data_IF_502479231270
#
_entry.id   IF_502479231270
#
_cell.length_a   1.000
_cell.length_b   1.000
_cell.length_c   1.000
_cell.angle_alpha   90.00
_cell.angle_beta   90.00
_cell.angle_gamma   90.00
#
_symmetry.space_group_name_H-M   'P 1'
#
loop_
_entity.id
_entity.type
_entity.pdbx_description
1 polymer ?
#
# COMPACT_ATOMS: atom_id res chain seq x y z
N UNK A 1 -20.52 30.56 -15.95
CA UNK A 1 -19.28 30.41 -14.67
C UNK A 1 -19.63 30.04 -13.50
N UNK A 2 -19.64 28.95 -13.01
CA UNK A 2 -19.72 28.91 -11.60
C UNK A 2 -19.32 28.72 -10.54
N UNK A 3 -19.73 29.15 -10.02
CA UNK A 3 -19.12 29.48 -8.22
C UNK A 3 -18.74 28.22 -7.61
N UNK A 4 -19.62 27.63 -8.16
CA UNK A 4 -18.57 25.97 -7.60
C UNK A 4 -16.88 25.62 -8.25
N UNK A 5 -16.29 26.32 -8.94
CA UNK A 5 -14.96 26.00 -9.87
C UNK A 5 -13.97 26.60 -9.28
N UNK A 6 -13.63 27.07 -8.34
CA UNK A 6 -12.43 27.63 -7.50
C UNK A 6 -12.28 27.09 -6.33
N UNK A 7 -10.92 26.15 -6.64
CA UNK A 7 -10.84 25.42 -5.56
C UNK A 7 -10.34 25.89 -4.01
N UNK A 8 -10.43 25.46 -3.19
CA UNK A 8 -10.30 25.55 -1.73
C UNK A 8 -9.35 25.38 -1.07
N UNK A 9 -7.87 25.06 -2.36
CA UNK A 9 -6.77 25.15 -1.76
C UNK A 9 -6.44 26.43 -2.53
N UNK A 10 -5.26 27.10 -1.59
CA UNK A 10 -4.82 28.68 -1.97
C UNK A 10 -3.55 28.08 -2.71
N UNK A 11 -3.20 27.13 -2.37
CA UNK A 11 -1.29 26.59 -3.22
C UNK A 11 -2.14 26.23 -4.75
N UNK A 12 -2.88 26.01 -5.19
CA UNK A 12 -3.89 25.87 -6.25
C UNK A 12 -3.60 27.29 -6.73
N UNK A 13 -3.80 28.30 -6.60
CA UNK A 13 -3.63 29.17 -7.76
C UNK A 13 -2.58 30.11 -7.62
N UNK A 14 -1.80 29.77 -6.02
CA UNK A 14 -0.54 30.37 -6.25
C UNK A 14 0.53 29.98 -7.23
N UNK A 15 0.12 28.10 -7.32
CA UNK A 15 1.55 27.77 -7.74
C UNK A 15 0.79 27.12 -9.19
N UNK A 16 -0.16 27.56 -9.69
CA UNK A 16 -0.90 27.08 -11.25
C UNK A 16 -0.25 26.91 -12.45
N UNK A 17 0.81 27.60 -12.60
CA UNK A 17 2.02 27.08 -13.62
C UNK A 17 2.68 25.97 -13.13
N UNK A 18 3.09 25.72 -12.05
CA UNK A 18 3.69 24.72 -11.50
C UNK A 18 3.38 23.66 -11.55
N UNK A 19 2.24 23.27 -10.78
CA UNK A 19 1.36 22.41 -10.90
C UNK A 19 0.77 21.75 -12.46
N UNK A 20 0.60 22.78 -13.16
CA UNK A 20 0.30 22.28 -14.57
C UNK A 20 1.77 21.29 -15.13
N UNK A 21 2.49 22.16 -15.13
CA UNK A 21 4.05 21.20 -15.02
C UNK A 21 4.14 19.58 -14.49
N UNK A 22 3.66 20.11 -13.40
CA UNK A 22 3.91 18.80 -12.20
C UNK A 22 2.48 17.55 -12.93
N UNK A 23 1.53 18.21 -13.73
CA UNK A 23 0.85 17.27 -13.75
C UNK A 23 0.69 17.12 -15.56
N UNK A 24 1.44 17.74 -16.10
CA UNK A 24 1.75 17.31 -17.66
C UNK A 24 1.95 16.07 -18.28
N UNK A 25 1.38 15.42 -19.09
CA UNK A 25 1.98 14.63 -19.90
C UNK A 25 3.13 14.22 -20.32
N UNK A 26 4.42 13.05 -19.90
CA UNK A 26 5.43 13.73 -20.12
C UNK A 26 5.63 13.58 -21.47
N UNK A 27 6.83 14.39 -22.15
CA UNK A 27 7.25 14.05 -24.18
C UNK A 27 6.91 13.02 -24.00
N UNK A 28 6.49 11.56 -25.50
CA UNK A 28 6.36 10.63 -25.28
C UNK A 28 7.83 10.12 -25.61
N UNK A 29 9.01 10.44 -25.89
CA UNK A 29 10.46 10.58 -26.27
C UNK A 29 11.10 10.75 -24.69
N UNK A 30 10.64 11.57 -23.78
CA UNK A 30 11.59 11.40 -22.67
C UNK A 30 10.72 10.32 -21.79
N UNK A 31 9.29 9.66 -22.17
CA UNK A 31 8.89 8.58 -21.48
C UNK A 31 9.70 7.65 -21.79
N UNK A 32 10.14 7.46 -22.77
CA UNK A 32 10.56 6.10 -23.84
C UNK A 32 12.07 6.27 -23.32
N UNK A 33 12.73 7.15 -23.15
CA UNK A 33 14.34 7.28 -22.41
C UNK A 33 14.34 6.89 -20.92
N UNK A 34 12.93 7.07 -19.85
CA UNK A 34 13.23 6.92 -18.92
C UNK A 34 12.70 5.60 -18.84
N UNK A 35 11.88 4.44 -19.31
CA UNK A 35 11.74 3.47 -19.75
C UNK A 35 12.71 2.15 -19.80
N UNK A 36 13.34 2.95 -20.88
CA UNK A 36 14.67 2.41 -21.40
C UNK A 36 16.14 2.34 -20.11
N UNK A 37 15.94 3.41 -19.86
CA UNK A 37 17.16 3.25 -18.53
C UNK A 37 16.50 2.35 -17.31
N UNK A 38 14.96 1.83 -17.07
CA UNK A 38 14.67 0.75 -15.81
C UNK A 38 14.97 -0.67 -16.52
N UNK A 39 14.78 -0.53 -17.76
CA UNK A 39 14.99 -2.01 -18.34
C UNK A 39 16.18 -2.13 -18.10
N UNK A 40 17.19 -1.35 -19.10
CA UNK A 40 18.91 -1.31 -18.44
C UNK A 40 19.40 -1.44 -17.37
N UNK A 41 18.78 -1.05 -16.31
CA UNK A 41 19.01 -1.32 -14.98
C UNK A 41 18.60 -2.24 -14.11
N UNK A 42 17.28 -2.54 -14.79
CA UNK A 42 16.92 -4.06 -14.32
C UNK A 42 17.27 -5.29 -14.63
N UNK A 43 18.32 -5.04 -15.85
CA UNK A 43 18.72 -5.92 -16.72
C UNK A 43 17.66 -6.61 -17.34
N UNK A 44 16.49 -6.14 -17.28
CA UNK A 44 14.93 -6.83 -18.18
C UNK A 44 15.42 -7.00 -19.89
N UNK A 45 16.58 -7.84 -20.19
CA UNK A 45 16.89 -7.80 -21.58
C UNK A 45 15.97 -8.44 -22.71
N UNK A 46 14.71 -9.24 -21.84
CA UNK A 46 13.55 -9.51 -22.81
C UNK A 46 12.22 -8.83 -22.70
N UNK A 47 12.43 -7.25 -22.67
CA UNK A 47 11.36 -6.58 -22.88
C UNK A 47 11.38 -5.41 -23.36
N UNK A 48 10.56 -4.60 -24.18
CA UNK A 48 10.82 -3.27 -24.26
C UNK A 48 9.04 -2.20 -24.12
N UNK A 49 9.27 -1.38 -23.55
CA UNK A 49 8.40 -0.31 -23.33
C UNK A 49 7.78 0.51 -24.55
N UNK A 50 6.63 0.18 -25.24
CA UNK A 50 6.08 0.56 -26.35
C UNK A 50 5.17 1.67 -25.96
N UNK A 51 4.23 2.56 -26.45
CA UNK A 51 3.30 3.67 -26.58
C UNK A 51 2.84 3.79 -27.88
N UNK A 52 1.35 3.13 -27.51
CA UNK A 52 0.07 3.24 -28.91
C UNK A 52 -0.69 4.41 -28.82
N UNK A 53 -1.19 4.61 -29.60
CA UNK A 53 -2.53 6.16 -29.50
C UNK A 53 -3.45 5.06 -28.94
N UNK A 54 -4.21 3.58 -29.57
CA UNK A 54 -5.26 2.85 -28.89
C UNK A 54 -5.06 2.35 -27.42
N UNK A 55 -4.05 2.18 -26.87
CA UNK A 55 -3.86 1.40 -26.07
C UNK A 55 -2.64 2.02 -25.03
N UNK A 56 -2.06 3.59 -25.25
CA UNK A 56 -0.89 3.90 -25.11
C UNK A 56 0.01 2.62 -24.33
N UNK A 57 0.41 3.23 -22.95
CA UNK A 57 1.96 2.58 -22.66
C UNK A 57 1.77 1.16 -22.76
N UNK A 58 2.18 -0.06 -23.14
CA UNK A 58 2.27 -1.46 -23.17
C UNK A 58 4.02 -1.84 -23.18
N UNK A 59 3.99 -3.18 -22.48
CA UNK A 59 4.94 -3.69 -22.20
C UNK A 59 5.01 -5.01 -23.30
N UNK A 60 5.91 -5.16 -23.81
CA UNK A 60 6.27 -6.32 -25.46
C UNK A 60 6.99 -6.69 -25.05
N UNK A 61 7.26 -8.07 -25.84
CA UNK A 61 8.52 -8.63 -25.52
C UNK A 61 9.74 -8.44 -26.64
N UNK A 62 10.84 -8.66 -26.98
CA UNK A 62 11.87 -8.05 -27.56
C UNK A 62 12.50 -9.15 -27.86
N UNK A 63 12.44 -10.62 -27.45
CA UNK A 63 12.88 -11.85 -27.08
C UNK A 63 11.70 -12.87 -27.11
N UNK A 64 12.00 -14.23 -27.80
CA UNK A 64 11.14 -15.35 -27.26
C UNK A 64 11.41 -15.67 -25.69
N UNK A 65 10.42 -16.11 -25.19
CA UNK A 65 10.24 -16.71 -24.03
C UNK A 65 9.65 -18.35 -24.27
N UNK A 66 10.18 -19.21 -23.48
CA UNK A 66 9.72 -20.42 -22.69
C UNK A 66 8.66 -20.52 -21.90
N UNK A 67 7.36 -21.13 -21.77
CA UNK A 67 6.64 -21.48 -20.44
C UNK A 67 7.97 -21.93 -19.46
N UNK A 68 7.31 -21.31 -18.42
CA UNK A 68 7.69 -21.32 -16.75
C UNK A 68 8.99 -20.03 -16.98
N UNK A 69 9.54 -19.27 -17.93
CA UNK A 69 10.24 -17.70 -17.93
C UNK A 69 9.77 -17.19 -17.69
N UNK A 70 10.57 -16.61 -16.92
CA UNK A 70 10.60 -15.05 -15.73
C UNK A 70 10.56 -13.80 -16.55
N UNK A 71 9.36 -13.32 -17.20
CA UNK A 71 9.40 -12.24 -17.93
C UNK A 71 9.90 -11.13 -17.73
N UNK A 72 9.05 -10.62 -16.54
CA UNK A 72 9.48 -9.12 -15.62
C UNK A 72 9.26 -9.89 -14.11
N UNK A 73 10.45 -9.11 -13.45
CA UNK A 73 10.36 -8.75 -11.99
C UNK A 73 10.41 -7.14 -11.47
N UNK A 74 9.06 -7.04 -11.57
CA UNK A 74 9.28 -5.00 -11.59
C UNK A 74 9.44 -4.88 -9.97
N UNK A 75 9.92 -4.07 -9.65
CA UNK A 75 10.19 -3.04 -8.69
C UNK A 75 8.68 -2.17 -7.99
N UNK A 76 7.97 -1.96 -6.60
CA UNK A 76 7.71 -1.44 -6.10
C UNK A 76 8.12 0.18 -6.20
N UNK A 77 7.03 1.17 -6.71
CA UNK A 77 7.82 2.38 -6.76
C UNK A 77 7.21 2.82 -5.64
N UNK A 78 5.97 3.21 -5.16
CA UNK A 78 5.31 3.33 -3.94
C UNK A 78 4.35 2.36 -3.52
N UNK A 79 4.14 2.08 -2.07
CA UNK A 79 2.76 1.04 -1.52
C UNK A 79 2.79 0.94 -0.31
N UNK A 80 1.62 -0.01 -0.20
CA UNK A 80 0.86 0.64 1.64
C UNK A 80 0.47 -0.71 1.71
N UNK A 81 0.38 -1.36 2.54
CA UNK A 81 -0.37 -2.27 3.33
C UNK A 81 -1.57 -1.94 3.85
N UNK A 82 -2.81 -2.39 3.96
CA UNK A 82 -4.19 -2.02 4.35
C UNK A 82 -4.22 -2.03 5.35
N UNK A 83 -4.20 -1.18 6.64
CA UNK A 83 -4.19 -0.57 8.13
C UNK A 83 -5.12 -2.06 8.81
N UNK A 84 -6.51 -2.50 8.51
CA UNK A 84 -7.25 -3.40 9.14
C UNK A 84 -5.99 -5.05 8.72
N UNK A 85 -5.50 -4.91 7.44
CA UNK A 85 -4.95 -6.25 7.07
C UNK A 85 -3.68 -6.44 8.02
N UNK A 86 -2.90 -5.49 8.52
CA UNK A 86 -2.02 -5.63 9.26
C UNK A 86 -2.28 -5.82 10.23
N UNK A 87 -3.99 -5.81 11.13
CA UNK A 87 -3.74 -7.17 11.98
C UNK A 87 -3.67 -8.30 11.58
N UNK A 88 -3.69 -8.77 10.76
CA UNK A 88 -4.43 -10.65 10.01
C UNK A 88 -2.80 -11.09 9.78
N UNK A 89 -2.17 -10.19 9.36
CA UNK A 89 -0.67 -10.29 8.70
C UNK A 89 0.15 -9.45 8.88
N UNK A 90 1.59 -9.93 9.43
CA UNK A 90 2.63 -9.18 9.68
C UNK A 90 3.86 -9.29 8.65
N UNK A 91 3.93 -8.28 7.45
CA UNK A 91 5.31 -8.11 6.23
C UNK A 91 5.98 -6.94 6.70
N UNK A 92 6.86 -7.26 5.91
CA UNK A 92 8.01 -5.87 5.78
C UNK A 92 6.91 -5.03 5.41
N UNK A 93 7.06 -4.05 5.79
CA UNK A 93 6.40 -2.55 5.38
C UNK A 93 6.99 -1.96 4.15
N UNK A 94 8.79 -2.13 3.71
CA UNK A 94 8.89 -2.12 2.24
C UNK A 94 8.61 -3.07 1.16
N UNK A 95 8.70 -4.13 1.44
CA UNK A 95 8.62 -4.87 0.36
C UNK A 95 7.73 -6.00 0.46
N UNK A 96 6.81 -6.33 1.69
CA UNK A 96 5.59 -6.76 2.04
C UNK A 96 5.38 -8.19 1.57
N UNK A 97 7.04 -8.77 1.76
CA UNK A 97 7.16 -10.28 2.11
C UNK A 97 7.02 -10.18 3.45
N UNK A 98 6.24 -11.61 3.98
CA UNK A 98 5.94 -12.21 5.24
C UNK A 98 7.10 -12.06 6.42
N UNK A 99 7.13 -12.03 7.83
CA UNK A 99 8.34 -11.88 8.31
C UNK A 99 8.12 -12.72 10.00
N UNK A 100 8.82 -13.05 10.73
CA UNK A 100 8.96 -13.78 11.65
C UNK A 100 8.94 -15.38 11.76
N UNK A 101 8.02 -15.87 12.31
CA UNK A 101 7.73 -17.63 11.67
C UNK A 101 6.10 -17.90 11.30
N UNK A 102 5.74 -18.48 11.33
CA UNK A 102 4.26 -19.40 11.07
C UNK A 102 3.72 -19.12 12.46
N UNK A 103 4.30 -19.84 13.75
CA UNK A 103 3.50 -19.43 14.73
C UNK A 103 3.41 -18.27 15.24
N UNK A 104 4.31 -17.13 14.89
CA UNK A 104 4.44 -15.54 15.00
C UNK A 104 2.80 -15.25 14.37
N UNK A 105 2.84 -15.28 13.01
CA UNK A 105 1.69 -14.77 12.45
C UNK A 105 0.47 -15.41 12.91
N UNK A 106 0.41 -16.83 13.10
CA UNK A 106 -0.44 -17.16 13.67
C UNK A 106 -1.45 -16.87 14.84
N UNK A 107 -0.22 -16.81 15.90
CA UNK A 107 -0.35 -16.46 17.18
C UNK A 107 -0.66 -15.04 17.72
N UNK A 108 -0.51 -13.96 16.48
CA UNK A 108 -0.47 -12.26 16.53
C UNK A 108 -1.79 -12.22 15.73
N UNK A 109 -2.27 -12.98 14.85
CA UNK A 109 -3.49 -12.81 14.49
C UNK A 109 -5.08 -13.21 15.53
N UNK A 110 -4.71 -14.04 15.93
CA UNK A 110 -5.37 -15.12 17.41
C UNK A 110 -5.33 -14.11 18.44
N UNK A 111 -4.57 -13.69 18.73
CA UNK A 111 -4.24 -12.60 20.04
C UNK A 111 -4.93 -11.51 20.16
N UNK A 112 -5.47 -10.71 18.64
CA UNK A 112 -5.80 -9.62 18.48
C UNK A 112 -7.49 -10.03 17.99
N UNK A 113 -8.17 -11.13 17.76
CA UNK A 113 -9.38 -11.56 17.13
C UNK A 113 -9.56 -11.54 18.78
N UNK A 114 -8.88 -12.19 19.71
CA UNK A 114 -8.87 -12.50 21.20
C UNK A 114 -9.76 -11.25 21.84
N UNK A 115 -8.62 -10.00 21.66
CA UNK A 115 -8.46 -8.32 22.43
C UNK A 115 -9.78 -8.18 21.42
N UNK A 116 -10.26 -8.57 20.22
CA UNK A 116 -11.32 -7.21 19.42
C UNK A 116 -12.64 -7.82 19.56
N UNK A 117 -12.92 -9.33 20.01
CA UNK A 117 -14.12 -9.74 19.96
C UNK A 117 -14.86 -9.41 21.90
N UNK A 118 -13.88 -8.69 22.64
CA UNK A 118 -14.03 -7.93 23.87
C UNK A 118 -14.54 -6.53 23.68
N UNK A 119 -14.07 -6.46 22.23
CA UNK A 119 -14.68 -4.56 21.97
C UNK A 119 -15.74 -4.77 20.91
N UNK A 120 -17.33 -4.40 21.45
CA UNK A 120 -18.37 -4.48 20.31
C UNK A 120 -18.34 -4.06 18.86
N UNK A 121 -16.78 -3.96 18.35
CA UNK A 121 -16.96 -3.22 17.07
C UNK A 121 -17.41 -4.11 15.64
N UNK A 122 -17.94 -5.29 15.80
CA UNK A 122 -18.24 -6.27 14.64
C UNK A 122 -18.83 -5.35 13.18
N UNK A 123 -19.59 -4.23 12.84
CA UNK A 123 -20.22 -3.89 12.10
C UNK A 123 -19.57 -2.67 10.93
N UNK A 124 -18.00 -3.16 10.56
CA UNK A 124 -17.47 -2.84 9.91
C UNK A 124 -16.65 -3.76 8.92
N UNK A 125 -17.01 -4.82 8.87
CA UNK A 125 -16.25 -5.83 7.95
C UNK A 125 -17.00 -6.66 6.51
N UNK A 126 -18.33 -5.63 6.07
CA UNK A 126 -18.33 -5.77 4.77
C UNK A 126 -18.63 -4.25 4.23
N UNK A 127 -17.73 -4.31 2.99
CA UNK A 127 -18.24 -3.50 1.93
C UNK A 127 -16.73 -3.98 0.95
N UNK A 128 -16.27 -4.84 0.43
CA UNK A 128 -15.76 -5.09 -0.64
C UNK A 128 -15.60 -6.39 -1.87
N UNK A 129 -16.44 -6.24 -2.92
CA UNK A 129 -16.96 -7.34 -3.31
C UNK A 129 -17.74 -8.13 -4.29
N UNK A 130 -17.80 -7.19 -5.47
CA UNK A 130 -19.14 -7.26 -6.14
C UNK A 130 -19.17 -8.39 -6.77
N UNK A 131 -19.74 -9.70 -6.69
CA UNK A 131 -20.47 -10.40 -7.39
C UNK A 131 -21.55 -10.59 -7.40
N UNK A 132 -22.31 -10.48 -8.21
CA UNK A 132 -23.67 -11.20 -8.33
C UNK A 132 -24.08 -12.20 -8.61
N UNK A 133 -25.08 -13.00 -7.77
CA UNK A 133 -25.57 -14.57 -8.15
C UNK A 133 -26.40 -14.62 -6.77
N UNK A 134 -27.48 -14.48 -6.71
CA UNK A 134 -28.73 -15.21 -6.05
C UNK A 134 -28.11 -15.85 -4.98
N UNK A 135 -29.22 -15.17 -3.94
CA UNK A 135 -29.99 -15.40 -3.01
C UNK A 135 -30.35 -17.00 -2.55
N UNK A 136 -30.24 -17.50 -1.26
CA UNK A 136 -30.59 -18.14 -0.47
C UNK A 136 -30.70 -17.59 1.62
N UNK A 137 -31.94 -17.38 1.77
CA UNK A 137 -32.25 -16.91 3.01
C UNK A 137 -31.78 -18.23 3.70
N UNK A 138 -30.73 -18.00 5.31
CA UNK A 138 -31.05 -18.71 6.39
C UNK A 138 -30.71 -18.09 7.08
N UNK A 139 -31.65 -17.30 7.90
CA UNK A 139 -31.75 -17.69 9.47
C UNK A 139 -31.08 -17.69 10.54
N UNK A 140 -30.49 -17.20 11.29
CA UNK A 140 -29.67 -17.08 12.03
C UNK A 140 -29.06 -18.30 13.33
N UNK A 141 -28.18 -18.71 13.46
CA UNK A 141 -27.21 -19.39 14.26
C UNK A 141 -26.35 -18.57 14.84
N UNK A 142 -26.07 -17.96 15.85
CA UNK A 142 -24.71 -17.72 16.71
C UNK A 142 -24.22 -18.83 16.97
N UNK A 143 -23.43 -18.98 15.97
CA UNK A 143 -22.01 -19.96 16.66
C UNK A 143 -21.35 -19.63 17.67
N UNK A 144 -21.96 -19.58 18.74
CA UNK A 144 -21.28 -19.86 20.14
C UNK A 144 -20.84 -21.12 19.86
N UNK A 145 -19.30 -21.40 19.30
CA UNK A 145 -18.35 -22.34 19.14
C UNK A 145 -16.51 -21.10 19.23
N UNK A 146 -16.75 -20.31 19.87
CA UNK A 146 -15.27 -20.06 20.41
C UNK A 146 -14.49 -21.00 20.78
N UNK A 147 -13.51 -21.44 20.64
CA UNK A 147 -12.52 -22.17 20.73
C UNK A 147 -11.45 -20.92 21.43
N UNK A 148 -11.96 -20.44 22.61
CA UNK A 148 -11.07 -19.72 22.79
C UNK A 148 -9.89 -20.15 22.98
N UNK A 149 -8.55 -20.20 22.42
CA UNK A 149 -7.41 -20.82 22.65
C UNK A 149 -6.84 -19.71 24.16
N UNK A 150 -6.12 -20.58 24.79
CA UNK A 150 -5.56 -19.70 26.24
C UNK A 150 -4.62 -18.91 25.85
N UNK A 151 -4.64 -17.59 26.14
CA UNK A 151 -4.14 -16.45 25.96
C UNK A 151 -2.05 -16.08 26.12
N UNK A 152 -1.87 -17.72 27.38
CA UNK A 152 -0.55 -18.15 27.18
C UNK A 152 -0.08 -18.67 26.06
N UNK A 153 -0.89 -19.84 25.66
CA UNK A 153 -0.51 -20.05 24.16
C UNK A 153 -0.36 -19.44 23.06
N UNK A 154 -1.22 -18.01 22.83
CA UNK A 154 -0.83 -17.19 21.92
C UNK A 154 0.41 -16.49 22.23
N UNK A 155 0.53 -16.02 23.74
CA UNK A 155 2.03 -15.21 23.53
C UNK A 155 2.84 -16.75 23.48
N UNK A 156 3.04 -17.34 23.72
CA UNK A 156 3.98 -18.50 23.72
C UNK A 156 4.21 -18.52 22.04
N UNK A 157 2.82 -18.72 21.27
CA UNK A 157 3.48 -18.14 19.48
C UNK A 157 4.51 -17.25 19.38
N UNK A 158 3.69 -15.58 20.04
CA UNK A 158 3.86 -14.77 19.17
C UNK A 158 5.61 -14.60 19.92
N UNK A 159 6.12 -15.06 20.71
CA UNK A 159 7.69 -15.16 21.43
C UNK A 159 8.59 -15.86 20.90
N UNK A 160 8.00 -17.03 20.11
CA UNK A 160 8.65 -18.44 20.21
C UNK A 160 8.90 -19.41 20.99
N UNK A 161 8.33 -19.50 22.38
CA UNK A 161 8.46 -20.64 23.27
C UNK A 161 7.47 -21.51 22.95
N UNK A 162 6.24 -21.77 21.64
CA UNK A 162 5.85 -22.88 21.18
C UNK A 162 6.46 -22.76 19.71
N UNK A 163 6.87 -24.48 19.48
CA UNK A 163 7.24 -24.47 18.05
C UNK A 163 5.96 -25.47 17.43
N UNK A 164 5.23 -25.36 15.82
CA UNK A 164 4.57 -25.92 15.76
C UNK A 164 5.50 -27.33 14.60
N UNK A 165 4.65 -28.38 14.56
CA UNK A 165 5.60 -29.23 13.75
C UNK A 165 5.78 -28.71 12.99
N UNK A 166 6.80 -29.29 12.05
CA UNK A 166 7.08 -29.23 10.41
C UNK A 166 7.30 -27.68 9.99
N UNK A 167 7.46 -26.58 10.68
CA UNK A 167 7.27 -25.13 10.29
C UNK A 167 8.85 -25.10 10.41
N UNK A 168 10.04 -25.51 10.02
CA UNK A 168 10.98 -25.37 9.46
C UNK A 168 11.49 -25.38 7.67
N UNK A 169 10.13 -25.93 7.17
CA UNK A 169 10.23 -26.17 5.40
C UNK A 169 9.75 -24.74 5.52
N UNK A 170 9.37 -24.10 6.55
CA UNK A 170 8.66 -22.60 6.02
C UNK A 170 9.29 -21.38 6.35
N UNK A 171 10.88 -21.10 6.05
CA UNK A 171 11.80 -20.38 6.75
C UNK A 171 11.46 -18.99 6.29
N UNK A 172 10.76 -17.73 7.52
CA UNK A 172 11.05 -16.73 7.40
C UNK A 172 11.56 -15.70 7.82
N UNK A 173 12.04 -14.20 7.12
CA UNK A 173 12.95 -13.56 7.63
C UNK A 173 12.96 -13.12 9.07
N UNK A 174 13.92 -12.86 9.86
CA UNK A 174 13.66 -12.62 11.23
C UNK A 174 12.97 -11.06 10.67
N UNK A 175 12.44 -10.48 12.29
CA UNK A 175 11.95 -9.09 12.23
C UNK A 175 13.21 -8.46 12.60
N UNK A 176 12.80 -7.04 11.59
CA UNK A 176 14.14 -5.59 12.04
C UNK A 176 12.96 -4.93 12.50
N UNK A 177 12.79 -4.27 13.74
CA UNK A 177 11.43 -3.28 13.81
C UNK A 177 12.42 -1.71 13.40
N UNK A 178 11.51 -1.01 13.22
CA UNK A 178 11.50 0.01 12.99
C UNK A 178 12.69 1.21 14.04
N UNK A 179 13.37 2.17 13.67
CA UNK A 179 14.47 2.71 14.47
C UNK A 179 13.57 3.58 15.00
N UNK A 180 12.24 4.06 15.67
CA UNK A 180 11.98 5.25 15.91
C UNK A 180 9.80 4.54 16.53
N UNK A 181 8.92 4.00 15.72
CA UNK A 181 7.56 3.35 15.67
C UNK A 181 7.99 2.15 16.33
N UNK A 182 7.22 1.32 16.53
CA UNK A 182 6.60 0.01 16.94
C UNK A 182 5.53 -0.63 15.67
N UNK A 183 5.38 0.39 15.03
CA UNK A 183 3.71 -0.24 14.01
C UNK A 183 4.99 -1.03 12.92
N UNK A 184 5.77 -0.12 12.20
CA UNK A 184 6.63 -0.28 11.20
C UNK A 184 7.89 -1.93 11.12
N UNK A 185 7.61 -3.00 10.54
CA UNK A 185 8.32 -4.57 10.97
C UNK A 185 8.97 -4.27 9.27
N UNK A 186 10.04 -5.64 9.48
CA UNK A 186 11.19 -5.05 8.09
C UNK A 186 11.70 -6.94 8.31
N UNK A 187 11.69 -7.14 7.14
CA UNK A 187 12.84 -8.64 6.80
C UNK A 187 14.24 -8.15 6.89
N UNK A 188 14.96 -7.27 7.05
CA UNK A 188 16.04 -6.88 6.96
C UNK A 188 16.70 -5.68 7.35
N UNK A 189 17.35 -5.19 7.68
CA UNK A 189 18.31 -3.87 7.87
C UNK A 189 18.28 -2.58 6.32
N UNK A 190 18.17 -3.32 5.43
CA UNK A 190 18.38 -2.93 4.07
C UNK A 190 17.02 -2.67 3.46
N UNK A 191 15.99 -2.99 4.13
CA UNK A 191 14.90 -2.66 3.97
C UNK A 191 14.40 -1.92 4.69
N UNK A 192 14.92 -1.57 6.29
CA UNK A 192 14.25 -0.61 6.87
C UNK A 192 15.18 0.88 6.54
N UNK A 193 16.57 0.65 6.16
CA UNK A 193 16.80 1.71 5.91
C UNK A 193 16.45 2.36 4.67
N UNK A 194 16.28 1.42 3.38
CA UNK A 194 15.60 1.76 2.04
C UNK A 194 14.01 2.53 2.60
N UNK A 195 13.40 2.11 3.28
CA UNK A 195 12.17 2.72 3.57
C UNK A 195 12.48 4.01 4.45
N UNK A 196 12.97 3.98 5.33
CA UNK A 196 13.22 5.01 6.15
C UNK A 196 13.79 6.19 5.15
N UNK A 197 15.07 5.87 4.08
CA UNK A 197 15.37 6.87 3.31
C UNK A 197 14.49 7.38 2.24
N UNK A 198 13.26 6.64 2.14
CA UNK A 198 11.97 7.01 0.68
C UNK A 198 10.87 7.06 1.18
N UNK A 199 10.38 6.69 2.61
CA UNK A 199 9.38 7.49 3.04
C UNK A 199 9.08 7.36 4.12
N UNK A 200 9.38 6.75 5.24
CA UNK A 200 9.14 6.39 6.42
C UNK A 200 9.83 7.52 7.38
N UNK A 201 10.58 7.94 7.05
CA UNK A 201 11.75 9.26 7.88
C UNK A 201 10.87 10.51 8.11
N UNK A 202 9.90 10.89 7.67
CA UNK A 202 8.65 11.70 7.44
C UNK A 202 7.29 11.50 8.23
N UNK A 203 6.93 10.09 8.03
CA UNK A 203 5.95 9.54 7.99
C UNK A 203 5.82 8.92 9.84
N UNK A 204 7.42 8.78 9.89
CA UNK A 204 7.31 7.89 11.53
C UNK A 204 6.23 8.17 12.87
N UNK A 205 5.76 8.09 13.43
CA UNK A 205 4.90 8.11 14.71
C UNK A 205 5.49 7.63 15.92
N UNK A 206 7.07 7.73 15.32
CA UNK A 206 8.10 7.23 17.12
C UNK A 206 8.41 8.22 18.13
N UNK A 207 8.84 7.78 19.03
CA UNK A 207 8.49 8.87 20.11
C UNK A 207 9.82 10.00 19.57
N UNK A 208 11.11 9.49 18.90
CA UNK A 208 12.00 10.60 18.52
C UNK A 208 11.41 11.85 17.27
N UNK A 209 10.32 11.53 17.16
CA UNK A 209 9.59 12.58 16.14
C UNK A 209 8.99 13.60 17.11
N UNK A 210 9.47 14.49 16.67
CA UNK A 210 8.73 16.15 17.03
C UNK A 210 7.21 15.90 17.49
N UNK A 211 7.28 16.17 18.58
CA UNK A 211 5.39 15.64 19.36
C UNK A 211 4.55 16.08 18.54
N UNK A 212 5.08 17.85 17.98
CA UNK A 212 3.80 18.53 17.38
C UNK A 212 3.66 17.32 16.03
N UNK A 213 4.58 17.19 14.90
CA UNK A 213 4.88 16.41 14.01
C UNK A 213 3.98 15.26 13.93
N UNK A 214 4.19 14.59 14.84
CA UNK A 214 3.88 12.90 15.62
C UNK A 214 2.40 13.27 15.80
N UNK A 215 1.82 14.40 16.65
CA UNK A 215 -0.03 14.45 16.80
C UNK A 215 -0.56 14.52 15.68
N UNK A 216 0.20 15.13 14.52
CA UNK A 216 -0.31 15.52 13.01
C UNK A 216 -0.52 14.51 12.36
N UNK A 217 0.93 13.54 12.43
CA UNK A 217 0.55 12.35 11.84
C UNK A 217 -0.46 11.31 12.21
N UNK A 218 -0.68 11.47 13.35
CA UNK A 218 -1.72 10.32 13.95
C UNK A 218 -3.00 10.76 13.83
N UNK A 219 -3.49 12.37 13.54
CA UNK A 219 -4.74 12.39 12.92
C UNK A 219 -5.30 12.19 11.82
N UNK A 220 -3.73 12.37 10.52
CA UNK A 220 -3.80 12.07 9.64
C UNK A 220 -4.47 10.71 9.47
N UNK A 221 -3.45 9.33 9.96
CA UNK A 221 -3.51 8.32 9.90
C UNK A 221 -4.49 7.79 10.25
N UNK A 222 -5.21 8.46 11.89
CA UNK A 222 -6.71 7.92 12.13
C UNK A 222 -7.78 8.29 11.19
N UNK A 223 -7.32 9.85 10.74
CA UNK A 223 -8.40 10.03 9.02
C UNK A 223 -8.63 8.61 7.71
N UNK A 224 -7.19 8.72 7.80
CA UNK A 224 -6.96 7.69 6.40
C UNK A 224 -7.76 6.30 6.79
N UNK A 225 -7.39 5.92 8.17
CA UNK A 225 -8.33 4.44 8.37
C UNK A 225 -9.81 4.62 8.88
N UNK A 226 -10.18 5.73 8.73
CA UNK A 226 -11.49 6.46 9.59
C UNK A 226 -11.90 6.34 7.96
N UNK A 227 -11.39 6.67 7.21
CA UNK A 227 -12.58 6.94 5.36
C UNK A 227 -11.96 6.30 4.71
N UNK A 228 -10.83 5.71 4.02
CA UNK A 228 -9.76 5.59 2.86
C UNK A 228 -8.51 5.32 2.86
N UNK A 229 -8.08 3.95 3.24
CA UNK A 229 -6.49 3.99 3.23
C UNK A 229 -5.48 4.45 1.84
N UNK A 230 -6.40 4.82 1.03
CA UNK A 230 -5.64 4.82 -0.20
C UNK A 230 -4.66 6.68 -0.29
N UNK A 231 -5.10 7.65 1.22
CA UNK A 231 -4.34 8.56 2.09
C UNK A 231 -3.71 7.73 2.10
N UNK A 232 -2.86 7.07 2.60
CA UNK A 232 -1.69 6.33 3.08
C UNK A 232 -1.20 6.51 2.11
N UNK A 233 -1.14 6.14 0.86
CA UNK A 233 -0.45 5.59 -0.09
C UNK A 233 0.14 6.87 -0.69
N UNK A 234 -0.93 7.90 -1.10
CA UNK A 234 -1.19 9.00 -1.52
C UNK A 234 0.42 10.21 -0.10
N UNK A 235 -0.09 9.51 0.98
CA UNK A 235 1.24 10.44 1.72
C UNK A 235 2.70 9.66 1.34
N UNK A 236 2.72 8.21 1.24
CA UNK A 236 3.99 8.28 0.73
C UNK A 236 4.65 8.34 -0.79
N UNK A 237 4.12 8.51 -1.65
CA UNK A 237 3.81 9.37 -2.84
C UNK A 237 4.65 10.44 -2.89
N UNK A 238 3.94 11.69 -2.34
CA UNK A 238 4.27 12.95 -1.60
C UNK A 238 5.84 13.16 -0.46
N UNK A 239 5.56 11.74 0.18
CA UNK A 239 7.02 12.24 0.81
C UNK A 239 8.46 11.05 0.18
N UNK A 240 8.01 10.28 -0.58
CA UNK A 240 8.82 9.87 -1.96
C UNK A 240 9.59 11.28 -2.44
N UNK A 241 8.34 12.10 -3.04
CA UNK A 241 9.20 12.74 -3.81
C UNK A 241 9.95 14.13 -3.48
N UNK A 242 9.52 14.33 -2.11
CA UNK A 242 9.81 15.47 -0.83
C UNK A 242 11.46 15.00 -0.44
N UNK A 243 11.64 13.86 -0.24
CA UNK A 243 12.93 13.17 0.28
C UNK A 243 13.77 12.84 -0.86
N UNK A 244 13.46 12.44 -2.67
CA UNK A 244 14.00 12.44 -3.41
C UNK A 244 14.46 13.94 -3.73
N UNK A 245 13.60 14.99 -3.58
CA UNK A 245 14.44 16.61 -3.68
C UNK A 245 15.29 16.45 -2.89
N UNK A 246 14.56 16.72 -1.31
CA UNK A 246 16.31 16.89 -0.44
C UNK A 246 17.33 16.13 -0.75
N UNK A 247 17.23 14.81 -1.15
CA UNK A 247 18.64 14.57 -1.99
C UNK A 247 19.53 14.76 -2.91
N UNK A 248 18.30 15.65 -3.84
CA UNK A 248 18.91 15.95 -5.09
C UNK A 248 19.46 17.29 -4.85
N UNK A 249 18.95 18.33 -4.04
CA UNK A 249 19.26 19.28 -3.62
C UNK A 249 20.82 19.35 -2.23
N UNK A 250 21.26 18.21 -1.62
CA UNK A 250 22.54 18.21 -0.92
C UNK A 250 23.81 17.74 -2.02
N UNK A 251 23.17 17.31 -3.18
CA UNK A 251 24.85 16.77 -3.59
C UNK A 251 24.87 18.18 -4.37
N UNK A 252 26.51 17.59 -4.61
CA UNK A 252 27.45 18.99 -4.89
C UNK A 252 27.03 19.53 -6.41
N UNK A 253 26.39 20.27 -6.40
CA UNK A 253 25.89 20.81 -7.97
C UNK A 253 27.52 21.06 -8.54
N UNK A 254 27.50 20.69 -10.36
CA UNK A 254 28.63 20.53 -11.29
C UNK A 254 27.72 22.08 -12.04
N UNK A 255 27.05 22.41 -12.12
CA UNK A 255 26.97 24.12 -12.08
C UNK A 255 25.58 24.63 -11.64
N UNK A 256 25.34 26.12 -11.50
CA UNK A 256 25.05 27.24 -10.21
C UNK A 256 23.69 27.22 -10.12
N UNK A 257 23.04 26.84 -11.62
CA UNK A 257 21.60 27.39 -12.31
C UNK A 257 21.06 26.51 -12.04
N UNK A 258 20.47 25.35 -11.26
CA UNK A 258 19.36 24.49 -11.18
C UNK A 258 18.50 25.35 -10.32
N UNK A 259 17.46 26.01 -10.52
CA UNK A 259 15.95 26.24 -10.01
C UNK A 259 15.52 25.17 -9.21
N UNK A 260 15.52 25.55 -8.00
CA UNK A 260 14.56 24.65 -6.59
C UNK A 260 13.27 24.12 -7.62
N UNK A 261 12.67 25.01 -8.49
CA UNK A 261 11.76 24.01 -8.87
C UNK A 261 12.08 23.04 -10.21
N UNK A 262 13.01 22.80 -10.54
CA UNK A 262 13.91 22.02 -11.62
C UNK A 262 14.31 20.63 -11.00
N UNK A 263 14.90 20.39 -9.91
CA UNK A 263 15.34 19.77 -8.89
C UNK A 263 14.14 19.15 -8.16
N UNK A 264 12.79 19.80 -8.21
CA UNK A 264 11.59 19.47 -7.89
C UNK A 264 10.98 18.25 -8.99
N UNK A 265 10.97 19.25 -9.90
CA UNK A 265 10.70 17.91 -11.39
C UNK A 265 11.58 16.61 -11.30
N UNK A 266 12.68 16.77 -11.30
CA UNK A 266 13.74 15.73 -11.24
C UNK A 266 12.97 14.58 -10.04
N UNK A 267 12.65 15.12 -9.03
CA UNK A 267 12.60 14.37 -7.76
C UNK A 267 10.67 13.89 -8.07
N UNK A 268 10.08 14.66 -8.97
CA UNK A 268 8.90 13.63 -9.06
C UNK A 268 9.08 13.13 -10.18
N UNK A 269 10.01 12.85 -11.05
CA UNK A 269 9.54 11.85 -12.27
C UNK A 269 9.39 10.35 -12.34
N UNK A 270 9.20 9.73 -11.49
CA UNK A 270 8.93 8.85 -11.21
C UNK A 270 7.15 8.58 -11.13
N UNK A 271 6.53 9.25 -10.83
CA UNK A 271 5.07 9.47 -10.28
C UNK A 271 4.39 10.72 -11.67
N UNK A 272 5.56 11.57 -12.56
CA UNK A 272 4.80 12.01 -13.74
C UNK A 272 4.89 10.94 -14.70
N UNK A 273 5.73 9.76 -14.89
CA UNK A 273 4.88 8.60 -15.59
C UNK A 273 3.92 7.60 -15.66
N UNK A 274 3.56 7.78 -14.32
CA UNK A 274 1.52 7.51 -14.17
C UNK A 274 1.29 8.17 -14.98
N UNK A 275 -0.27 7.48 -15.90
CA UNK A 275 -1.34 7.90 -15.98
C UNK A 275 -2.19 8.32 -14.61
N UNK A 276 -2.59 9.58 -14.65
CA UNK A 276 -3.17 10.61 -13.71
C UNK A 276 -4.82 11.33 -13.62
N UNK A 277 -5.22 11.11 -13.38
CA UNK A 277 -6.33 11.85 -13.04
C UNK A 277 -7.37 12.47 -11.99
N UNK A 278 -7.63 13.22 -11.51
CA UNK A 278 -8.91 13.61 -10.26
C UNK A 278 -9.18 12.67 -9.93
N UNK A 279 -9.23 12.57 -8.62
CA UNK A 279 -9.75 11.21 -8.09
C UNK A 279 -11.08 11.39 -7.86
N UNK A 280 -12.05 12.70 -8.02
CA UNK A 280 -13.42 12.82 -7.81
C UNK A 280 -14.13 13.02 -9.03
N UNK A 281 -13.12 13.17 -10.09
CA UNK A 281 -13.24 13.15 -11.62
C UNK A 281 -13.72 11.44 -12.40
N UNK A 282 -12.86 10.69 -11.59
CA UNK A 282 -12.94 9.29 -11.97
C UNK A 282 -12.97 8.03 -11.18
N UNK A 283 -13.02 8.55 -9.92
CA UNK A 283 -14.03 7.39 -9.07
C UNK A 283 -15.12 6.83 -9.61
N UNK A 284 -15.25 5.18 -9.73
CA UNK A 284 -16.53 5.12 -9.83
C UNK A 284 -17.59 5.37 -8.71
N UNK A 285 -19.18 5.36 -10.19
CA UNK A 285 -20.18 5.83 -8.62
C UNK A 285 -20.81 4.61 -8.43
N UNK A 286 -20.79 4.74 -6.93
CA UNK A 286 -21.59 3.34 -6.08
C UNK A 286 -22.99 3.15 -6.70
N UNK A 287 -22.82 1.89 -6.78
CA UNK A 287 -24.75 1.01 -7.21
C UNK A 287 -25.53 1.56 -6.69
N UNK A 288 -25.76 2.36 -5.41
CA UNK A 288 -26.40 2.87 -4.36
C UNK A 288 -26.70 4.52 -4.61
N UNK A 289 -25.74 5.06 -5.92
CA UNK A 289 -25.85 6.52 -5.77
C UNK A 289 -26.84 6.71 -6.90
N UNK A 290 -27.87 7.27 -6.80
CA UNK A 290 -28.61 7.75 -8.56
C UNK A 290 -27.93 8.86 -8.87
N UNK A 291 -27.88 8.95 -10.24
CA UNK A 291 -27.31 9.72 -10.90
C UNK A 291 -27.76 11.12 -10.92
N UNK A 292 -28.63 11.64 -10.44
CA UNK A 292 -28.97 12.64 -10.38
C UNK A 292 -28.42 13.24 -9.05
N UNK A 293 -27.49 12.58 -8.32
CA UNK A 293 -26.90 13.15 -6.98
C UNK A 293 -25.13 12.46 -7.33
N UNK A 294 -25.01 12.61 -8.64
CA UNK A 294 -23.19 12.36 -9.04
C UNK A 294 -22.60 13.85 -8.52
N UNK A 295 -22.79 14.74 -8.63
CA UNK A 295 -22.39 15.79 -8.42
C UNK A 295 -22.33 16.00 -6.80
N UNK A 296 -23.03 15.57 -5.88
CA UNK A 296 -23.11 16.01 -4.33
C UNK A 296 -21.74 14.80 -4.01
N UNK A 297 -21.54 13.43 -4.78
CA UNK A 297 -21.02 12.54 -4.43
C UNK A 297 -19.87 12.95 -5.04
N UNK A 298 -19.43 13.62 -5.98
CA UNK A 298 -18.02 14.19 -6.04
C UNK A 298 -17.34 15.05 -5.73
N UNK A 299 -18.47 16.00 -4.96
CA UNK A 299 -18.10 17.28 -4.36
C UNK A 299 -17.66 16.56 -2.86
N UNK A 300 -18.23 15.66 -2.22
CA UNK A 300 -17.89 14.77 -1.02
C UNK A 300 -16.86 14.24 -1.41
N UNK A 301 -16.38 13.70 -2.55
CA UNK A 301 -15.16 12.99 -2.70
C UNK A 301 -14.05 14.14 -2.82
N UNK A 302 -14.01 14.97 -3.46
CA UNK A 302 -13.44 16.32 -3.51
C UNK A 302 -13.22 16.92 -1.85
N UNK A 303 -13.90 16.95 -1.35
CA UNK A 303 -13.73 17.87 0.40
C UNK A 303 -12.99 16.72 1.52
N UNK A 304 -13.41 15.49 1.12
CA UNK A 304 -12.40 14.65 1.75
C UNK A 304 -11.10 14.01 1.64
N UNK A 305 -10.45 14.41 0.33
CA UNK A 305 -8.81 14.66 -0.60
C UNK A 305 -8.91 15.66 0.08
N UNK A 306 -9.36 17.04 0.41
CA UNK A 306 -8.92 18.04 0.88
C UNK A 306 -8.53 18.34 2.34
N UNK A 307 -10.01 17.78 3.48
CA UNK A 307 -9.61 17.01 4.39
C UNK A 307 -8.24 16.84 5.01
N UNK A 308 -8.34 15.32 4.26
CA UNK A 308 -7.31 14.42 4.27
C UNK A 308 -5.77 15.59 3.98
N UNK A 309 -5.85 15.91 2.71
CA UNK A 309 -4.66 16.91 2.63
C UNK A 309 -4.01 18.27 3.68
N UNK A 310 -5.37 18.90 4.09
CA UNK A 310 -4.40 19.43 5.29
C UNK A 310 -4.23 18.55 6.29
N UNK A 311 -4.84 17.63 6.92
CA UNK A 311 -4.08 16.60 7.81
C UNK A 311 -2.47 16.45 7.33
N UNK A 312 -2.46 15.91 6.62
CA UNK A 312 -0.98 15.89 5.63
C UNK A 312 -0.14 17.05 5.92
N UNK A 313 -0.33 18.41 5.32
CA UNK A 313 0.43 19.54 5.56
C UNK A 313 0.35 19.62 6.89
N UNK A 314 -0.02 19.91 7.76
CA UNK A 314 0.43 19.91 9.15
C UNK A 314 1.17 19.12 9.38
N UNK A 315 1.34 18.13 8.78
CA UNK A 315 2.16 16.93 9.67
C UNK A 315 3.55 17.28 8.27
N UNK A 316 3.69 16.92 7.54
CA UNK A 316 4.91 16.77 6.37
C UNK A 316 5.10 18.24 5.94
N UNK A 317 4.68 19.46 6.03
CA UNK A 317 4.62 20.21 4.42
C UNK A 317 6.07 20.66 4.48
N UNK A 318 6.39 21.04 3.18
CA UNK A 318 7.96 21.80 3.00
C UNK A 318 7.56 22.92 1.96
N UNK A 319 8.10 24.06 2.12
CA UNK A 319 7.40 25.37 1.67
C UNK A 319 8.46 25.44 0.16
N UNK A 320 9.45 24.70 0.55
CA UNK A 320 10.11 24.30 -1.24
C UNK A 320 9.60 23.59 -2.21
N UNK A 321 8.36 22.46 -1.53
CA UNK A 321 7.73 21.58 -2.26
C UNK A 321 6.50 22.10 -2.14
N UNK A 322 6.07 23.21 -1.88
CA UNK A 322 4.63 23.91 -1.86
C UNK A 322 3.43 23.23 -2.94
N UNK A 323 4.42 23.18 -4.07
CA UNK A 323 3.31 22.57 -5.61
C UNK A 323 2.93 21.48 -5.18
N UNK A 324 3.35 20.45 -4.52
CA UNK A 324 2.84 18.88 -4.35
C UNK A 324 1.74 19.24 -2.64
N UNK A 325 1.46 20.12 -2.27
CA UNK A 325 0.60 20.10 -1.50
C UNK A 325 -0.66 20.90 -1.69
N UNK A 326 -0.31 20.63 -3.37
CA UNK A 326 -1.84 21.48 -3.89
C UNK A 326 -2.98 20.42 -3.79
N UNK A 327 -4.33 21.04 -3.96
CA UNK A 327 -5.52 19.60 -4.15
C UNK A 327 -5.39 19.28 -5.29
N UNK A 328 -5.04 20.07 -6.58
CA UNK A 328 -5.26 19.28 -7.65
C UNK A 328 -3.78 18.56 -7.95
N UNK A 329 -2.87 18.47 -7.14
CA UNK A 329 -1.35 17.12 -7.10
C UNK A 329 -2.24 16.20 -6.46
N UNK A 330 -2.35 16.28 -5.19
CA UNK A 330 -3.04 15.51 -3.95
C UNK A 330 -3.84 14.88 -4.98
N UNK A 331 -5.35 14.71 -5.65
CA UNK A 331 -5.99 14.44 -6.22
C UNK A 331 -5.92 13.62 -7.24
N UNK A 332 -4.89 14.24 -8.08
CA UNK A 332 -4.45 13.38 -8.97
C UNK A 332 -3.35 11.89 -9.09
N UNK A 333 -2.64 12.25 -7.68
CA UNK A 333 -1.48 11.07 -6.80
C UNK A 333 -2.90 10.21 -6.53
N UNK A 334 -4.09 10.39 -6.10
CA UNK A 334 -5.12 9.55 -5.35
C UNK A 334 -5.70 8.62 -6.76
N UNK A 335 -6.32 9.68 -7.70
CA UNK A 335 -6.83 9.10 -8.78
C UNK A 335 -5.78 8.16 -9.62
N UNK A 336 -4.38 8.00 -9.24
CA UNK A 336 -3.06 7.32 -9.80
C UNK A 336 -3.45 5.91 -9.22
N UNK A 337 -3.78 6.05 -7.88
CA UNK A 337 -3.77 4.71 -7.05
C UNK A 337 -5.21 3.72 -7.59
N UNK A 338 -6.49 4.34 -7.61
CA UNK A 338 -7.69 4.13 -8.13
C UNK A 338 -7.86 4.11 -9.43
N UNK A 339 -7.38 4.81 -10.60
CA UNK A 339 -7.26 4.09 -11.59
C UNK A 339 -6.34 3.02 -12.39
N UNK A 340 -5.58 2.47 -12.02
CA UNK A 340 -4.85 1.42 -11.98
C UNK A 340 -4.42 0.06 -11.38
N UNK A 341 -6.07 0.15 -10.57
CA UNK A 341 -6.51 -0.81 -9.94
C UNK A 341 -5.25 -1.98 -9.34
N UNK A 342 -4.42 -1.18 -7.98
CA UNK A 342 -3.41 -1.42 -7.79
C UNK A 342 -3.37 -2.08 -6.79
N UNK A 343 -4.09 -3.47 -6.92
CA UNK A 343 -4.32 -4.12 -5.71
C UNK A 343 -2.74 -4.84 -5.42
N UNK A 344 -2.12 -4.73 -4.09
CA UNK A 344 -1.16 -5.49 -3.71
C UNK A 344 -1.89 -7.03 -3.06
N UNK A 345 -1.50 -8.02 -3.54
CA UNK A 345 -1.52 -9.52 -2.70
C UNK A 345 -0.53 -10.29 -2.52
N UNK A 346 -0.25 -10.61 -1.77
CA UNK A 346 1.23 -11.60 -0.96
C UNK A 346 0.52 -12.76 -0.38
N UNK A 347 0.70 -13.54 -1.06
CA UNK A 347 0.28 -15.27 -0.38
C UNK A 347 1.02 -15.13 1.09
N UNK A 348 -0.32 -15.80 2.18
CA UNK A 348 -0.12 -16.28 3.08
C UNK A 348 0.72 -17.44 3.11
N UNK A 349 2.21 -17.66 4.14
CA UNK A 349 2.93 -18.72 4.08
C UNK A 349 2.27 -19.83 4.84
N UNK A 350 1.06 -19.06 5.89
CA UNK A 350 0.17 -20.11 6.51
C UNK A 350 -0.35 -21.18 6.06
N UNK A 351 -0.87 -20.71 4.92
CA UNK A 351 -1.83 -21.46 3.78
C UNK A 351 -1.28 -22.68 3.73
N UNK A 352 0.21 -22.66 2.63
CA UNK A 352 0.99 -23.27 2.55
C UNK A 352 1.38 -24.43 3.46
N UNK A 353 1.67 -23.82 4.65
CA UNK A 353 1.95 -24.60 5.96
C UNK A 353 0.29 -26.07 5.95
N UNK A 354 -0.44 -24.98 6.11
CA UNK A 354 -1.48 -26.11 6.83
C UNK A 354 -1.78 -27.17 5.53
N UNK A 355 -1.48 -26.61 4.20
CA UNK A 355 -1.79 -27.54 3.06
C UNK A 355 -0.52 -28.47 3.33
N UNK A 356 0.62 -28.01 3.34
CA UNK A 356 1.79 -29.23 3.72
C UNK A 356 0.97 -30.34 5.11
N UNK A 357 0.39 -29.49 6.17
CA UNK A 357 -0.07 -30.91 6.95
C UNK A 357 -1.02 -31.51 6.47
N UNK A 358 -2.01 -31.11 5.88
CA UNK A 358 -3.08 -32.17 5.03
C UNK A 358 -2.04 -32.99 4.20
N UNK A 359 -1.48 -32.89 3.41
CA UNK A 359 -0.67 -33.62 2.94
C UNK A 359 0.49 -34.62 3.02
N UNK A 360 0.23 -34.84 4.24
CA UNK A 360 1.60 -35.66 4.98
C UNK A 360 1.02 -37.46 5.35
N UNK A 361 1.56 -38.27 5.44
CA UNK A 361 1.19 -39.31 5.73
C UNK A 361 0.43 -39.65 6.86
N UNK A 362 -0.74 -40.38 7.10
CA UNK A 362 -1.45 -40.69 7.69
C UNK A 362 -1.01 -40.96 9.29
N UNK A 363 0.15 -41.52 9.28
CA UNK A 363 0.58 -41.37 10.42
C UNK A 363 1.05 -39.97 11.18
N UNK A 364 1.64 -39.25 10.34
CA UNK A 364 2.69 -38.45 10.40
C UNK A 364 1.30 -36.69 10.46
N UNK A 365 0.52 -37.38 9.91
CA UNK A 365 -0.81 -36.07 10.22
C UNK A 365 -1.55 -36.23 11.36
N UNK A 366 -1.76 -37.61 11.72
CA UNK A 366 -2.57 -37.46 13.10
C UNK A 366 -1.73 -36.67 14.07
N UNK A 367 0.02 -37.22 14.26
CA UNK A 367 0.59 -36.98 15.44
C UNK A 367 0.78 -34.99 15.28
N UNK A 368 0.80 -34.91 13.72
CA UNK A 368 0.68 -33.02 13.42
C UNK A 368 -0.65 -32.06 13.77
N UNK A 369 -1.86 -33.10 13.54
CA UNK A 369 -2.86 -32.09 14.01
C UNK A 369 -3.42 -32.59 15.51
N UNK A 370 -2.75 -33.27 16.36
CA UNK A 370 -2.98 -33.11 17.52
C UNK A 370 -2.76 -32.10 18.26
N UNK A 371 -2.00 -31.10 17.82
CA UNK A 371 -1.05 -29.97 17.77
C UNK A 371 -1.79 -28.62 17.03
N UNK A 372 -1.71 -28.72 16.03
CA UNK A 372 -2.15 -27.92 14.66
C UNK A 372 -3.81 -27.53 14.68
N UNK A 373 -4.25 -28.18 14.94
CA UNK A 373 -5.77 -28.59 14.41
C UNK A 373 -6.49 -27.57 15.55
N UNK A 374 -6.13 -27.47 16.83
CA UNK A 374 -6.84 -26.30 17.61
C UNK A 374 -6.42 -24.98 17.45
N UNK A 375 -5.61 -24.55 16.34
CA UNK A 375 -5.07 -23.42 16.08
C UNK A 375 -5.52 -23.24 14.41
N UNK A 376 -5.68 -23.94 13.80
CA UNK A 376 -6.32 -24.16 12.54
C UNK A 376 -8.10 -23.97 12.83
N UNK A 377 -8.44 -24.64 13.39
CA UNK A 377 -9.96 -24.68 14.11
C UNK A 377 -10.35 -23.48 14.26
N UNK A 378 -9.17 -22.11 15.31
CA UNK A 378 -9.25 -21.07 15.98
C UNK A 378 -9.27 -20.27 14.62
N UNK A 379 -8.63 -20.44 13.59
CA UNK A 379 -8.17 -19.25 12.63
C UNK A 379 -9.53 -19.42 11.42
N UNK A 380 -10.13 -20.82 11.41
CA UNK A 380 -11.78 -21.24 10.72
C UNK A 380 -11.12 -20.95 9.02
N UNK A 381 -12.14 -20.45 8.51
CA UNK A 381 -12.15 -20.01 7.42
C UNK A 381 -11.07 -19.20 6.70
N UNK A 382 -10.96 -18.28 7.60
CA UNK A 382 -9.38 -17.11 7.32
C UNK A 382 -8.28 -17.55 7.73
N UNK A 383 -7.58 -18.40 7.70
CA UNK A 383 -6.27 -19.04 7.97
C UNK A 383 -5.47 -18.48 6.75
N UNK A 384 -5.71 -18.80 5.53
CA UNK A 384 -5.11 -18.33 4.75
C UNK A 384 -5.06 -16.65 3.79
N UNK A 385 -5.55 -15.96 4.92
CA UNK A 385 -5.87 -14.33 4.76
C UNK A 385 -4.17 -13.79 4.25
N UNK A 386 -4.02 -13.11 2.83
CA UNK A 386 -3.20 -12.53 2.38
C UNK A 386 -2.70 -11.14 2.62
N UNK A 387 -1.58 -11.12 2.74
CA UNK A 387 -1.57 -8.71 2.51
C UNK A 387 -1.50 -8.84 1.54
N UNK A 388 -2.87 -7.75 1.82
CA UNK A 388 -3.60 -6.66 1.10
C UNK A 388 -2.74 -5.63 1.21
N UNK A 389 -2.89 -4.36 0.09
CA UNK A 389 -2.48 -3.52 -0.04
C UNK A 389 -2.95 -2.70 -1.51
N UNK A 390 -2.52 -1.47 -1.51
CA UNK A 390 -2.04 -0.55 -3.00
C UNK A 390 -0.76 -0.55 -2.98
N UNK A 391 -0.61 -0.50 -4.44
CA UNK A 391 0.85 -0.43 -4.52
C UNK A 391 1.52 -0.03 -6.23
N UNK A 392 2.01 0.51 -6.52
CA UNK A 392 2.37 1.26 -8.22
C UNK A 392 3.67 0.90 -8.36
N UNK A 393 4.14 0.25 -9.63
CA UNK A 393 4.98 -0.56 -9.92
C UNK A 393 5.74 0.53 -10.99
N UNK A 394 6.95 0.30 -11.48
CA UNK A 394 7.64 1.06 -12.32
C UNK A 394 7.57 1.06 -13.99
N UNK A 395 7.31 -0.62 -14.15
CA UNK A 395 6.80 -1.08 -15.76
C UNK A 395 5.51 -1.30 -15.52
N UNK A 396 5.46 -2.23 -14.91
CA UNK A 396 3.60 -2.72 -14.70
C UNK A 396 2.15 -1.91 -14.37
N UNK A 397 2.83 -0.95 -13.64
CA UNK A 397 1.30 -0.13 -13.51
C UNK A 397 1.25 1.04 -14.73
N UNK A 398 0.43 1.92 -14.65
CA UNK A 398 -0.10 2.64 -15.97
C UNK A 398 -0.20 1.73 -17.28
N UNK A 399 -0.58 0.59 -17.60
CA UNK A 399 -1.12 0.17 -19.21
C UNK A 399 -2.59 1.25 -19.46
N UNK A 400 -2.60 2.15 -19.87
CA UNK A 400 -3.51 2.62 -20.05
C UNK A 400 -5.09 1.99 -20.79
N UNK A 401 -6.37 1.94 -20.71
CA UNK A 401 -7.13 1.38 -20.63
C UNK A 401 -7.40 1.59 -22.46
#
# INVERSE_FOLDING_TARGET
>A
MDPSSTSPCELDREFAPQIAQLLAAPPLQSAQEYYDRLIQSGKHDGIRVNFSSKHGKGVCANKEFAEGDLILKDRILVGAQHSLNKIDCTVCSYCFRFVGSIEFQIGRRLYWQSIGSNSDCTNRRHYHGSDAGSSASSSGATKENSNTLPEEALRSLINGNLSLPFTDHFGLPRVVACRGCEEERYCSQSCADSDWETYHSLLCTGSKTDPSRRSAIHKFVEHANGTNDIFLVAAKAITLTVLRYNKLKRQPQKNTDESNFSLLMEAWKPLSMGFKKRWWDSVALPDDVDFCDEDSFRQQIRDLAYTSLQLLKDAIFESECAPLFSLEVYGHIIGMFELNNLGLVVASPVEDYFIHIDDLPDDEKEEAEKVTRPFLDALGEDYAVPCEGMCSFFLSSCPPH
#
